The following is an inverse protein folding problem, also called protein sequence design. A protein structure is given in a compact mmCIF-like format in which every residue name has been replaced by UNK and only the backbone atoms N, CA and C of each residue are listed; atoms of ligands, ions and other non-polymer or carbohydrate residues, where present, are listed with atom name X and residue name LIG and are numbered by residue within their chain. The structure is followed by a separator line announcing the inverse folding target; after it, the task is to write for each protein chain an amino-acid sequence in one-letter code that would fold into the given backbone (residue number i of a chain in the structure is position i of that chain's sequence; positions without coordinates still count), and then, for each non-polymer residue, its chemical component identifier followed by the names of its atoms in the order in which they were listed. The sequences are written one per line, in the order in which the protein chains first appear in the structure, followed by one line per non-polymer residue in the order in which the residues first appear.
data_IF_288475945489
#
_entry.id   IF_288475945489
#
_cell.length_a   1.000
_cell.length_b   1.000
_cell.length_c   1.000
_cell.angle_alpha   90.00
_cell.angle_beta   90.00
_cell.angle_gamma   90.00
#
_symmetry.space_group_name_H-M   'P 1'
#
loop_
_entity.id
_entity.type
_entity.pdbx_description
1 polymer ?
#
# COMPACT_ATOMS: atom_id res chain seq x y z
N UNK A 1 8.70 13.80 9.03
CA UNK A 1 10.21 13.81 8.36
C UNK A 1 10.10 13.11 7.08
N UNK A 2 10.27 12.21 7.01
CA UNK A 2 10.79 11.25 5.49
C UNK A 2 9.85 11.83 4.45
N UNK A 3 8.59 11.92 4.87
CA UNK A 3 7.44 12.87 3.78
C UNK A 3 7.95 13.67 3.58
N UNK A 4 8.23 14.68 4.41
CA UNK A 4 8.29 16.10 4.09
C UNK A 4 9.97 16.37 3.69
N UNK A 5 10.80 15.60 3.78
CA UNK A 5 11.78 15.25 2.82
C UNK A 5 11.87 14.99 1.82
N UNK A 6 10.75 14.02 1.51
CA UNK A 6 10.62 13.42 0.09
C UNK A 6 9.96 14.96 -0.95
N UNK A 7 9.05 15.28 -0.27
CA UNK A 7 8.52 16.51 -1.03
C UNK A 7 8.92 17.73 -1.79
N UNK A 8 10.49 17.91 -0.47
CA UNK A 8 11.49 18.95 -0.39
C UNK A 8 12.31 18.31 -1.83
N UNK A 9 12.85 17.09 -1.38
CA UNK A 9 13.65 16.15 -2.90
C UNK A 9 12.62 16.48 -4.38
N UNK A 10 11.33 16.17 -4.07
CA UNK A 10 10.87 16.44 -5.22
C UNK A 10 10.44 17.39 -6.39
N UNK A 11 10.52 18.55 -5.36
CA UNK A 11 10.59 19.88 -5.84
C UNK A 11 11.02 20.83 -7.40
N UNK A 12 12.37 20.26 -7.15
CA UNK A 12 13.34 20.18 -8.62
C UNK A 12 12.94 19.44 -9.43
N UNK A 13 11.92 18.69 -9.33
CA UNK A 13 11.61 17.55 -10.68
C UNK A 13 10.50 17.99 -11.58
N UNK A 14 10.24 18.02 -12.62
CA UNK A 14 9.25 18.48 -13.63
C UNK A 14 8.25 16.88 -12.86
N UNK A 15 6.65 18.02 -13.00
CA UNK A 15 5.96 16.68 -12.34
C UNK A 15 4.90 15.85 -13.31
N UNK A 16 5.14 16.42 -14.67
CA UNK A 16 4.90 15.78 -16.25
C UNK A 16 5.72 14.96 -16.31
N UNK A 17 7.38 14.90 -16.23
CA UNK A 17 8.15 14.00 -16.48
C UNK A 17 8.10 12.73 -15.51
N UNK A 18 7.43 11.42 -16.05
CA UNK A 18 7.51 10.26 -15.17
C UNK A 18 8.82 9.86 -14.99
N UNK A 19 9.68 9.28 -15.91
CA UNK A 19 11.11 9.07 -15.68
C UNK A 19 12.11 9.56 -14.41
N UNK A 20 11.97 11.03 -14.92
CA UNK A 20 12.38 11.59 -13.95
C UNK A 20 11.97 11.78 -12.40
N UNK A 21 10.99 11.50 -11.87
CA UNK A 21 9.99 11.12 -11.26
C UNK A 21 10.50 10.16 -10.27
N UNK A 22 10.34 8.93 -11.56
CA UNK A 22 10.88 7.56 -10.99
C UNK A 22 12.01 7.55 -10.32
N UNK A 23 13.19 8.45 -11.26
CA UNK A 23 14.52 7.89 -10.91
C UNK A 23 14.66 9.01 -9.06
N UNK A 24 14.44 9.77 -9.37
CA UNK A 24 14.30 11.16 -7.93
C UNK A 24 13.92 10.25 -6.62
N UNK A 25 12.44 9.19 -7.01
CA UNK A 25 12.05 8.02 -5.87
C UNK A 25 12.79 7.55 -5.47
N UNK A 26 14.17 6.59 -6.33
CA UNK A 26 15.07 5.86 -6.46
C UNK A 26 16.15 6.33 -5.53
N UNK A 27 16.40 7.55 -5.92
CA UNK A 27 18.00 8.12 -5.33
C UNK A 27 17.59 8.52 -4.40
N UNK A 28 16.60 9.21 -3.69
CA UNK A 28 15.89 9.77 -2.22
C UNK A 28 15.80 8.15 -1.44
N UNK A 29 15.33 6.87 -2.23
CA UNK A 29 15.47 5.56 -1.65
C UNK A 29 17.00 5.67 -0.90
N UNK A 30 17.59 5.23 -1.79
CA UNK A 30 18.89 5.30 -1.91
C UNK A 30 19.99 5.77 -0.76
N UNK A 31 19.56 7.04 -0.92
CA UNK A 31 20.04 7.80 -0.04
C UNK A 31 19.72 7.70 1.91
N UNK A 32 19.06 7.55 1.90
CA UNK A 32 18.15 7.59 3.43
C UNK A 32 18.64 6.06 3.55
N UNK A 33 18.42 4.90 3.14
CA UNK A 33 19.18 3.33 3.24
C UNK A 33 20.54 3.61 3.72
N UNK A 34 21.33 4.62 3.36
CA UNK A 34 23.07 4.72 3.19
C UNK A 34 22.95 5.59 4.63
N UNK A 35 22.07 6.55 4.73
CA UNK A 35 21.77 7.54 5.69
C UNK A 35 21.72 6.70 7.24
N UNK A 36 20.63 5.45 7.08
CA UNK A 36 20.37 4.60 8.05
C UNK A 36 21.40 3.17 8.67
N UNK A 37 21.91 3.16 7.78
CA UNK A 37 23.30 1.91 7.87
C UNK A 37 24.53 2.42 8.07
N UNK A 38 24.61 3.67 8.17
CA UNK A 38 26.08 5.05 8.22
C UNK A 38 25.53 5.35 9.97
N UNK A 39 24.12 5.43 10.41
CA UNK A 39 23.99 5.79 11.61
C UNK A 39 23.74 4.42 12.46
N UNK A 40 23.98 3.84 12.05
CA UNK A 40 23.94 2.15 12.47
C UNK A 40 25.07 1.78 12.65
N UNK A 41 25.70 1.55 12.04
CA UNK A 41 27.32 1.44 11.60
C UNK A 41 28.07 2.03 12.91
N UNK A 42 27.35 3.59 12.99
CA UNK A 42 28.46 4.75 13.85
C UNK A 42 27.80 4.43 14.98
N UNK A 43 26.92 3.72 15.56
CA UNK A 43 26.39 3.77 17.03
C UNK A 43 25.60 4.85 17.22
N UNK A 44 25.46 5.79 16.44
CA UNK A 44 24.22 6.88 16.44
C UNK A 44 23.03 6.67 16.06
N UNK A 45 22.76 5.64 15.75
CA UNK A 45 21.34 4.82 15.72
C UNK A 45 20.92 3.62 16.40
N UNK A 46 20.20 3.22 17.39
CA UNK A 46 20.14 2.04 17.97
C UNK A 46 19.61 1.47 17.38
N UNK A 47 20.46 -0.20 16.95
CA UNK A 47 20.06 -1.22 16.27
C UNK A 47 18.25 -1.15 16.22
N UNK A 48 17.76 -1.69 17.35
CA UNK A 48 16.13 -1.23 17.93
C UNK A 48 15.39 -0.33 17.07
N UNK A 49 15.86 0.52 16.36
CA UNK A 49 14.85 1.76 15.50
C UNK A 49 15.36 1.93 14.00
N UNK A 50 16.32 0.36 13.75
CA UNK A 50 16.68 0.87 12.05
C UNK A 50 15.22 -0.18 11.28
N UNK A 51 14.87 -0.99 11.86
CA UNK A 51 13.00 -1.23 11.27
C UNK A 51 12.04 -0.36 11.28
N UNK A 52 12.48 0.35 12.36
CA UNK A 52 11.04 1.61 12.69
C UNK A 52 11.67 2.73 11.36
N UNK A 53 13.10 3.05 11.34
CA UNK A 53 13.37 4.24 10.47
C UNK A 53 13.14 3.39 8.91
N UNK A 54 12.90 2.13 8.57
CA UNK A 54 13.00 1.39 7.30
C UNK A 54 11.31 1.53 6.92
N UNK A 55 10.36 1.39 7.75
CA UNK A 55 8.90 1.60 7.90
C UNK A 55 8.60 2.55 7.76
N UNK A 56 8.91 3.25 8.40
CA UNK A 56 8.82 5.11 7.87
C UNK A 56 8.98 5.56 6.82
N UNK A 57 10.46 5.24 6.71
CA UNK A 57 10.78 4.83 4.98
C UNK A 57 9.88 4.68 4.25
N UNK A 58 9.25 3.47 4.01
CA UNK A 58 8.78 2.44 2.94
C UNK A 58 7.40 3.31 2.85
N UNK A 59 6.69 3.76 4.12
CA UNK A 59 5.74 4.62 4.13
C UNK A 59 5.43 5.51 3.15
N UNK A 60 6.43 6.55 3.33
CA UNK A 60 6.58 7.98 2.37
C UNK A 60 6.82 7.94 0.88
N UNK A 61 7.80 6.26 0.66
CA UNK A 61 7.50 6.27 -0.90
C UNK A 61 6.31 5.52 -0.64
N UNK A 62 5.04 4.66 -0.34
CA UNK A 62 3.78 4.42 -0.41
C UNK A 62 2.96 5.48 -1.17
N UNK A 63 3.15 6.89 0.01
CA UNK A 63 2.13 7.77 -0.04
C UNK A 63 2.40 8.81 -1.48
N UNK A 64 3.87 8.82 -1.64
CA UNK A 64 4.47 10.00 -3.02
C UNK A 64 3.91 8.75 -4.34
N UNK A 65 4.18 7.33 -4.49
CA UNK A 65 3.63 6.71 -5.28
C UNK A 65 2.54 6.66 -5.62
N UNK A 66 1.22 6.30 -4.76
CA UNK A 66 0.60 7.07 -4.97
C UNK A 66 -0.13 7.68 -5.55
N UNK A 67 0.01 9.04 -4.45
CA UNK A 67 0.42 10.38 -4.84
C UNK A 67 0.87 10.92 -6.99
N UNK A 68 1.90 9.97 -7.38
CA UNK A 68 1.77 9.95 -8.44
C UNK A 68 1.12 9.36 -9.95
N UNK A 69 0.37 7.50 -9.37
CA UNK A 69 -0.29 6.95 -9.90
C UNK A 69 -2.09 7.85 -10.04
N UNK A 70 -2.08 8.88 -8.75
CA UNK A 70 -3.26 9.06 -8.69
C UNK A 70 -3.48 10.32 -9.87
N UNK A 71 -2.00 11.49 -9.69
CA UNK A 71 -2.25 12.54 -10.41
C UNK A 71 -2.40 11.72 -12.17
N UNK A 72 -2.01 10.95 -12.24
CA UNK A 72 -1.70 10.16 -13.88
C UNK A 72 -3.24 9.42 -14.53
N UNK A 73 -3.70 9.05 -13.36
CA UNK A 73 -5.40 8.28 -13.57
C UNK A 73 -6.52 9.75 -13.60
N UNK A 74 -6.25 10.41 -12.85
CA UNK A 74 -7.29 11.36 -12.99
C UNK A 74 -6.65 12.30 -14.19
N UNK A 75 -5.23 13.06 -14.72
CA UNK A 75 -5.28 13.24 -16.00
C UNK A 75 -5.89 12.77 -16.92
N UNK A 76 -6.11 11.27 -16.87
CA UNK A 76 -6.61 10.58 -18.34
C UNK A 76 -8.11 10.47 -18.01
N UNK A 77 -8.24 10.02 -17.16
CA UNK A 77 -10.01 9.80 -16.86
C UNK A 77 -10.91 10.52 -15.73
N UNK A 78 -10.27 11.66 -15.25
CA UNK A 78 -10.85 11.83 -14.29
C UNK A 78 -11.19 11.70 -12.54
N UNK A 79 -11.82 12.21 -12.10
CA UNK A 79 -12.10 11.13 -10.81
C UNK A 79 -13.03 10.58 -11.10
N UNK A 80 -13.25 9.42 -9.76
CA UNK A 80 -14.51 9.22 -9.54
C UNK A 80 -15.70 9.72 -9.10
N UNK A 81 -17.09 9.90 -9.22
CA UNK A 81 -17.80 11.07 -9.34
C UNK A 81 -18.47 10.62 -7.59
N UNK A 82 -18.82 9.36 -7.14
CA UNK A 82 -18.58 9.35 -5.61
C UNK A 82 -17.68 9.80 -4.99
N UNK A 83 -16.91 10.43 -5.03
CA UNK A 83 -15.90 11.32 -4.41
C UNK A 83 -16.15 13.09 -3.90
N UNK A 84 -17.22 13.04 -4.82
CA UNK A 84 -17.61 14.98 -4.79
C UNK A 84 -18.03 15.19 -2.99
N UNK A 85 -18.36 14.14 -2.71
CA UNK A 85 -18.53 14.54 -1.04
C UNK A 85 -18.19 13.71 -0.19
N UNK A 86 -16.71 13.54 -0.44
CA UNK A 86 -15.70 12.90 0.06
C UNK A 86 -14.23 13.89 0.65
N UNK A 87 -13.68 13.72 1.40
CA UNK A 87 -12.25 14.49 0.98
C UNK A 87 -11.19 13.53 0.62
N UNK A 88 -11.09 12.75 0.73
CA UNK A 88 -11.00 10.96 0.85
C UNK A 88 -10.92 11.06 -0.66
N UNK A 89 -9.97 9.74 -0.89
CA UNK A 89 -9.54 8.99 -2.49
C UNK A 89 -10.42 7.68 -2.44
N UNK A 90 -10.98 7.28 -1.19
CA UNK A 90 -11.82 6.08 -1.18
C UNK A 90 -11.11 5.03 -1.52
N UNK A 91 -8.99 4.86 -1.75
CA UNK A 91 -8.75 4.13 -2.17
C UNK A 91 -7.70 3.72 -1.03
N UNK A 92 -7.27 2.21 -0.47
CA UNK A 92 -6.18 2.43 0.46
C UNK A 92 -5.10 0.74 0.51
N UNK A 93 -3.87 1.00 1.01
CA UNK A 93 -3.31 0.56 1.01
C UNK A 93 -2.90 -0.07 2.05
N UNK A 94 -2.53 -1.97 2.03
CA UNK A 94 -3.04 -2.78 3.44
C UNK A 94 -1.19 -2.95 3.53
N UNK A 95 -0.24 -2.92 4.14
CA UNK A 95 0.87 -3.41 4.15
C UNK A 95 0.81 -4.38 5.06
N UNK A 96 0.93 -6.24 4.88
CA UNK A 96 1.03 -7.23 5.44
C UNK A 96 2.73 -7.65 6.11
N UNK A 97 2.95 -8.63 6.07
CA UNK A 97 3.94 -8.88 6.40
C UNK A 97 5.23 -8.38 7.36
N UNK A 98 6.42 -8.12 7.19
CA UNK A 98 7.41 -7.26 7.63
C UNK A 98 7.34 -5.64 7.22
N UNK A 99 6.59 -5.17 6.53
CA UNK A 99 5.43 -3.72 6.71
C UNK A 99 4.79 -3.60 7.61
N UNK A 100 3.52 -4.45 7.84
CA UNK A 100 2.71 -4.13 8.66
C UNK A 100 2.81 -4.44 10.06
N UNK A 101 4.07 -5.73 10.41
CA UNK A 101 4.44 -6.13 11.57
C UNK A 101 5.96 -5.05 11.60
N UNK A 102 6.43 -3.87 11.36
CA UNK A 102 7.05 -3.32 12.03
C UNK A 102 8.67 -3.60 11.83
N UNK A 103 8.97 -4.55 10.68
CA UNK A 103 10.46 -5.35 10.66
C UNK A 103 10.78 -5.04 9.28
N UNK A 104 11.06 -4.63 8.81
CA UNK A 104 11.61 -4.39 7.29
C UNK A 104 13.03 -4.27 8.10
N UNK A 105 13.68 -5.05 7.19
CA UNK A 105 14.90 -4.85 6.44
C UNK A 105 15.64 -4.43 5.31
N UNK A 106 17.07 -3.83 5.28
CA UNK A 106 17.23 -3.09 4.09
C UNK A 106 16.69 -3.37 2.73
N UNK A 107 16.63 -4.84 2.74
CA UNK A 107 16.08 -5.43 1.32
C UNK A 107 14.63 -6.08 1.58
N UNK A 108 13.99 -5.72 2.17
CA UNK A 108 12.60 -6.15 1.96
C UNK A 108 11.79 -5.86 1.17
N UNK A 109 10.95 -6.83 0.49
CA UNK A 109 9.82 -6.71 0.02
C UNK A 109 8.53 -5.89 0.63
N UNK A 110 7.57 -5.09 -0.20
CA UNK A 110 6.59 -4.66 0.52
C UNK A 110 5.16 -5.63 0.37
N UNK A 111 4.81 -6.62 1.00
CA UNK A 111 3.46 -6.79 0.99
C UNK A 111 2.38 -6.39 1.22
N UNK A 112 1.59 -5.79 0.10
CA UNK A 112 0.50 -5.09 0.05
C UNK A 112 -0.52 -5.70 -0.87
N UNK A 113 -1.17 -4.93 -0.35
CA UNK A 113 -3.26 -5.40 -0.93
C UNK A 113 -3.34 -3.72 -1.12
N UNK A 114 -4.85 -3.87 -2.21
CA UNK A 114 -5.30 -2.67 -2.85
C UNK A 114 -6.86 -2.79 -1.90
N UNK A 115 -7.16 -2.36 -1.70
CA UNK A 115 -8.76 -1.45 -1.12
C UNK A 115 -9.43 -0.83 -2.07
N UNK A 116 -10.86 -0.87 -2.20
CA UNK A 116 -11.37 0.63 -2.43
C UNK A 116 -12.88 0.39 -1.39
N UNK A 117 -13.38 1.50 -1.96
CA UNK A 117 -15.15 1.42 -1.38
C UNK A 117 -16.81 2.68 -2.17
N UNK A 118 -15.65 1.92 -3.47
CA UNK A 118 -16.67 2.44 -5.00
C UNK A 118 -17.98 1.57 -4.84
N UNK A 119 -18.62 2.16 -5.09
CA UNK A 119 -20.20 2.10 -5.63
C UNK A 119 -20.25 0.84 -6.89
N UNK A 120 -21.24 0.58 -7.28
CA UNK A 120 -21.12 -0.06 -8.50
C UNK A 120 -21.59 0.83 -9.47
N UNK A 121 -21.87 1.88 -8.87
CA UNK A 121 -22.93 3.00 -10.38
C UNK A 121 -22.25 3.77 -10.64
N UNK A 122 -21.07 4.04 -10.03
CA UNK A 122 -19.83 5.05 -9.62
C UNK A 122 -19.09 5.55 -11.41
N UNK A 123 -18.78 6.43 -11.88
CA UNK A 123 -18.29 6.93 -13.20
C UNK A 123 -17.19 7.58 -12.92
N UNK A 124 -16.06 7.59 -13.47
CA UNK A 124 -15.33 8.53 -14.00
C UNK A 124 -15.84 10.02 -14.11
N UNK A 125 -15.28 11.22 -13.88
CA UNK A 125 -15.71 12.71 -14.58
C UNK A 125 -15.06 13.18 -15.85
N UNK A 126 -13.73 12.33 -16.13
CA UNK A 126 -13.15 13.10 -17.20
C UNK A 126 -13.51 12.38 -18.35
N UNK A 127 -12.70 13.18 -19.68
CA UNK A 127 -13.04 12.92 -21.06
C UNK A 127 -13.23 11.37 -21.82
N UNK A 128 -12.36 10.42 -20.80
CA UNK A 128 -12.53 9.42 -21.29
C UNK A 128 -13.67 8.68 -20.14
N UNK A 129 -14.72 8.56 -19.82
CA UNK A 129 -15.85 8.07 -18.85
C UNK A 129 -15.37 6.58 -18.15
N UNK A 130 -14.85 5.76 -17.74
CA UNK A 130 -14.74 4.40 -17.46
C UNK A 130 -15.46 4.13 -15.76
N UNK A 131 -16.11 3.10 -15.86
CA UNK A 131 -16.39 2.35 -14.58
C UNK A 131 -15.42 3.18 -12.97
N UNK A 132 -15.79 3.33 -12.12
CA UNK A 132 -15.26 3.53 -10.83
C UNK A 132 -14.47 2.23 -10.22
N UNK A 133 -14.40 1.15 -10.65
CA UNK A 133 -14.19 0.31 -9.59
C UNK A 133 -12.80 -0.10 -11.03
N UNK A 134 -12.99 -0.13 -12.07
CA UNK A 134 -11.53 -0.16 -13.31
C UNK A 134 -10.93 0.95 -13.12
N UNK A 135 -11.53 2.03 -12.83
CA UNK A 135 -10.64 2.93 -12.38
C UNK A 135 -9.72 3.03 -11.07
N UNK A 136 -9.83 2.07 -9.84
CA UNK A 136 -9.04 1.91 -8.74
C UNK A 136 -8.36 0.43 -9.30
N UNK A 137 -8.48 0.06 -9.90
CA UNK A 137 -7.85 -1.67 -10.67
C UNK A 137 -6.41 -0.98 -11.76
N UNK A 138 -7.14 0.13 -12.43
CA UNK A 138 -5.76 1.10 -13.11
C UNK A 138 -5.11 1.77 -12.02
N UNK A 139 -5.31 2.46 -11.22
CA UNK A 139 -4.24 3.19 -10.04
C UNK A 139 -4.00 2.17 -9.37
N UNK A 140 -4.18 1.27 -9.31
CA UNK A 140 -3.35 -0.54 -8.61
C UNK A 140 -2.36 -0.85 -9.08
N UNK A 141 -2.54 -1.19 -10.73
CA UNK A 141 -1.99 -1.40 -11.46
C UNK A 141 -0.47 -0.61 -12.11
N UNK A 142 -1.13 0.74 -11.84
CA UNK A 142 -0.09 2.10 -11.73
C UNK A 142 1.20 1.72 -10.33
N UNK A 143 0.79 1.41 -9.53
CA UNK A 143 1.20 1.54 -8.07
C UNK A 143 2.43 0.69 -8.68
N UNK A 144 1.99 -0.75 -8.78
CA UNK A 144 2.88 -1.71 -9.27
C UNK A 144 3.71 -1.25 -10.41
N UNK A 145 3.15 -1.04 -11.48
CA UNK A 145 4.28 -0.44 -12.45
C UNK A 145 5.50 0.42 -12.05
N UNK A 146 5.22 1.52 -11.05
CA UNK A 146 6.11 2.90 -10.76
C UNK A 146 6.72 2.26 -9.90
N UNK A 147 6.31 0.97 -8.37
CA UNK A 147 7.51 -0.11 -7.53
C UNK A 147 8.41 -0.06 -8.45
N UNK A 148 7.83 -1.34 -9.54
CA UNK A 148 8.83 -2.58 -10.31
C UNK A 148 9.52 -2.23 -11.37
N UNK A 149 9.76 -0.68 -12.02
CA UNK A 149 9.83 -0.42 -12.92
C UNK A 149 11.92 -0.21 -12.88
N UNK A 150 12.28 -0.42 -13.75
CA UNK A 150 13.17 -0.08 -13.88
C UNK A 150 14.22 0.81 -14.48
N UNK A 151 14.97 2.02 -13.72
CA UNK A 151 15.66 2.69 -14.16
C UNK A 151 17.37 2.79 -13.94
N UNK A 152 17.83 4.11 -14.00
CA UNK A 152 19.43 3.95 -13.76
C UNK A 152 19.70 3.41 -12.17
N UNK A 153 18.62 4.04 -11.67
CA UNK A 153 19.09 4.07 -9.92
C UNK A 153 18.42 2.33 -9.70
N UNK A 154 17.86 1.35 -10.79
CA UNK A 154 17.53 0.05 -10.24
C UNK A 154 15.54 0.36 -10.20
N UNK A 155 15.17 -0.84 -9.13
CA UNK A 155 14.08 -0.61 -9.02
C UNK A 155 13.77 0.40 -7.51
N UNK A 156 12.31 0.54 -7.20
CA UNK A 156 11.95 1.54 -6.40
C UNK A 156 11.66 0.25 -4.34
N UNK A 157 10.95 -0.90 -4.93
CA UNK A 157 10.69 -2.04 -4.18
C UNK A 157 10.23 -3.08 -4.86
N UNK A 158 10.13 -4.14 -4.33
CA UNK A 158 9.51 -5.85 -4.84
C UNK A 158 8.16 -5.04 -4.15
N UNK A 159 7.25 -5.58 -4.71
CA UNK A 159 5.83 -5.61 -4.40
C UNK A 159 5.13 -6.87 -4.67
N UNK A 160 4.77 -7.55 -2.94
CA UNK A 160 4.07 -8.88 -3.35
C UNK A 160 2.76 -8.73 -2.69
N UNK A 161 1.95 -9.21 -3.72
CA UNK A 161 0.41 -8.81 -4.13
C UNK A 161 -0.09 -10.21 -3.41
N UNK A 162 0.47 -11.42 -3.38
CA UNK A 162 0.05 -12.41 -3.00
C UNK A 162 -1.05 -12.89 -1.61
N UNK A 163 -0.92 -11.93 -0.99
CA UNK A 163 -2.09 -12.01 0.07
C UNK A 163 -3.38 -11.24 0.31
N UNK A 164 -3.18 -10.80 -1.20
CA UNK A 164 -5.14 -10.84 -1.51
C UNK A 164 -5.90 -11.51 -1.66
N UNK A 165 -7.25 -11.53 -1.23
CA UNK A 165 -8.04 -12.54 -1.29
C UNK A 165 -8.01 -13.32 -3.08
N UNK A 166 -8.18 -14.38 -2.75
CA UNK A 166 -7.78 -15.86 -3.45
C UNK A 166 -6.28 -15.40 -4.62
N UNK A 167 -5.68 -15.11 -3.41
CA UNK A 167 -3.75 -14.78 -4.11
C UNK A 167 -4.07 -14.47 -5.66
N UNK A 168 -3.03 -14.91 -6.55
CA UNK A 168 -2.07 -14.40 -7.71
C UNK A 168 -3.60 -14.44 -8.71
N UNK A 169 -5.24 -15.60 -8.71
CA UNK A 169 -5.84 -15.91 -9.21
C UNK A 169 -7.24 -14.45 -8.35
N UNK A 170 -7.18 -13.76 -7.62
CA UNK A 170 -7.92 -12.67 -7.35
C UNK A 170 -7.41 -11.03 -7.89
N UNK A 171 -8.91 -10.58 -8.18
CA UNK A 171 -8.70 -8.88 -8.48
C UNK A 171 -7.23 -8.53 -7.42
N UNK A 172 -6.62 -8.14 -7.87
CA UNK A 172 -5.81 -6.78 -7.80
C UNK A 172 -6.03 -5.57 -6.73
N UNK A 173 -7.22 -5.40 -7.02
CA UNK A 173 -8.54 -4.24 -5.67
C UNK A 173 -9.63 -5.07 -5.42
N UNK A 174 -9.77 -4.72 -4.19
CA UNK A 174 -11.06 -5.57 -3.98
C UNK A 174 -11.69 -4.22 -2.99
N UNK A 175 -13.24 -4.60 -2.59
CA UNK A 175 -13.75 -3.21 -2.11
C UNK A 175 -13.85 -4.13 -1.16
N UNK A 176 -14.04 -2.99 0.11
CA UNK A 176 -13.80 -3.10 1.76
C UNK A 176 -14.89 -4.31 1.82
N UNK A 177 -15.89 -4.57 1.37
CA UNK A 177 -17.13 -5.08 1.77
C UNK A 177 -16.87 -6.49 1.35
N UNK A 178 -16.20 -6.67 0.07
CA UNK A 178 -15.82 -8.15 -0.74
C UNK A 178 -14.84 -8.49 0.23
N UNK A 179 -13.76 -7.54 0.53
CA UNK A 179 -12.67 -8.25 1.72
C UNK A 179 -13.49 -8.94 2.92
N UNK A 180 -14.16 -7.90 3.30
CA UNK A 180 -14.89 -8.62 4.67
C UNK A 180 -15.72 -9.97 5.00
N UNK A 181 -16.44 -10.03 3.25
CA UNK A 181 -17.03 -11.06 3.33
C UNK A 181 -16.31 -12.42 3.06
N UNK A 182 -15.03 -11.96 2.20
CA UNK A 182 -14.20 -13.43 1.54
C UNK A 182 -13.17 -13.43 3.44
N UNK A 183 -13.01 -12.32 3.92
CA UNK A 183 -11.91 -13.15 5.31
C UNK A 183 -13.29 -13.79 5.95
N UNK A 184 -14.56 -13.81 6.12
CA UNK A 184 -15.61 -14.55 7.50
C UNK A 184 -15.81 -16.02 6.68
N UNK A 185 -15.96 -15.91 5.34
CA UNK A 185 -16.53 -17.29 4.24
C UNK A 185 -15.86 -17.93 3.98
N UNK A 186 -14.03 -17.46 3.40
CA UNK A 186 -13.86 -18.35 2.44
C UNK A 186 -11.76 -18.26 3.14
N UNK A 187 -11.80 -17.35 4.11
CA UNK A 187 -10.58 -17.29 4.44
C UNK A 187 -9.74 -18.09 5.36
N UNK A 188 -8.78 -19.09 4.89
CA UNK A 188 -7.71 -19.98 6.15
C UNK A 188 -7.73 -19.51 7.23
N UNK A 189 -7.37 -20.22 8.13
CA UNK A 189 -6.38 -20.03 9.43
C UNK A 189 -5.40 -19.08 8.25
N UNK A 190 -4.51 -19.57 7.87
CA UNK A 190 -3.47 -19.10 7.79
C UNK A 190 -3.37 -17.58 7.13
N UNK A 191 -4.50 -17.18 6.49
CA UNK A 191 -4.65 -16.00 6.33
C UNK A 191 -5.22 -14.65 7.14
N UNK A 192 -6.16 -15.63 8.42
CA UNK A 192 -6.44 -14.87 9.49
C UNK A 192 -4.92 -14.70 10.20
N UNK A 193 -3.59 -15.45 10.28
CA UNK A 193 -2.77 -15.45 10.83
C UNK A 193 -1.78 -14.05 10.13
N UNK A 194 -1.78 -14.14 8.68
CA UNK A 194 -1.30 -12.56 7.91
C UNK A 194 -2.03 -11.79 8.25
N UNK A 195 -3.72 -11.57 8.59
CA UNK A 195 -4.33 -10.50 9.06
C UNK A 195 -3.89 -10.13 10.34
N UNK A 196 -3.57 -10.84 11.17
CA UNK A 196 -2.86 -10.24 12.47
C UNK A 196 -2.05 -9.21 12.09
N UNK A 197 -1.32 -9.38 11.09
CA UNK A 197 0.28 -8.21 11.17
C UNK A 197 -0.45 -7.42 10.39
N UNK A 198 -1.79 -7.42 9.58
CA UNK A 198 -2.27 -6.11 8.70
C UNK A 198 -2.29 -4.93 9.14
N UNK A 199 -2.09 -3.91 8.89
CA UNK A 199 -2.31 -2.55 9.03
C UNK A 199 -2.28 -1.56 7.77
N UNK A 200 -3.39 -0.39 7.42
CA UNK A 200 -3.24 0.36 6.77
C UNK A 200 -2.12 1.76 6.63
N UNK A 201 -1.28 1.18 5.49
CA UNK A 201 -0.27 1.96 5.66
C UNK A 201 -0.68 3.56 4.29
N UNK A 202 -1.54 3.35 3.63
CA UNK A 202 -2.27 4.78 3.25
C UNK A 202 -3.66 4.49 2.65
N UNK A 203 -4.58 5.54 3.13
CA UNK A 203 -5.79 5.09 3.17
C UNK A 203 -6.47 6.74 3.74
N UNK A 204 -7.89 7.14 3.28
CA UNK A 204 -8.13 7.96 4.62
C UNK A 204 -9.27 7.78 5.60
N UNK A 205 -9.50 8.05 6.65
CA UNK A 205 -10.32 7.76 7.63
C UNK A 205 -11.29 7.14 7.54
N UNK A 206 -12.39 6.78 6.49
CA UNK A 206 -13.23 6.20 6.44
C UNK A 206 -12.98 5.18 5.83
N UNK A 207 -12.29 4.67 4.84
CA UNK A 207 -11.41 3.46 4.80
C UNK A 207 -10.78 2.87 5.41
N UNK A 208 -9.85 3.28 6.00
CA UNK A 208 -8.93 2.99 7.42
C UNK A 208 -10.21 2.47 8.68
N UNK A 209 -11.01 3.19 9.12
CA UNK A 209 -11.79 2.85 10.21
C UNK A 209 -12.51 1.13 9.66
N UNK A 210 -12.71 1.18 8.27
CA UNK A 210 -13.80 0.42 7.77
C UNK A 210 -12.73 -1.08 7.56
N UNK A 211 -11.47 -0.81 7.39
CA UNK A 211 -10.55 -1.94 7.31
C UNK A 211 -10.32 -2.19 8.99
N UNK A 212 -9.93 -1.62 9.36
CA UNK A 212 -10.07 -1.69 11.38
C UNK A 212 -11.02 -2.78 11.70
N UNK A 213 -12.03 -2.68 11.92
CA UNK A 213 -13.51 -2.86 12.15
C UNK A 213 -13.43 -4.27 11.61
N UNK A 214 -13.23 -4.78 10.20
CA UNK A 214 -13.16 -5.81 9.63
C UNK A 214 -12.34 -6.83 10.39
N UNK A 215 -10.85 -6.39 10.41
CA UNK A 215 -9.92 -6.83 10.66
C UNK A 215 -10.29 -7.26 12.24
N UNK A 216 -10.72 -6.26 13.05
CA UNK A 216 -10.83 -6.27 14.50
C UNK A 216 -12.22 -7.36 14.77
N UNK A 217 -13.01 -7.21 13.70
CA UNK A 217 -14.29 -8.65 14.21
C UNK A 217 -13.39 -10.11 13.78
N UNK A 218 -12.63 -10.01 12.49
CA UNK A 218 -11.94 -11.66 11.87
C UNK A 218 -10.94 -11.95 13.48
N UNK A 219 -10.23 -11.28 13.79
CA UNK A 219 -10.02 -11.36 15.31
C UNK A 219 -10.37 -11.93 16.50
N UNK A 220 -11.49 -11.45 16.47
CA UNK A 220 -12.95 -11.97 17.47
C UNK A 220 -13.42 -13.35 17.49
N UNK A 221 -13.40 -13.62 16.32
CA UNK A 221 -14.42 -14.93 15.84
C UNK A 221 -14.08 -15.82 16.84
N UNK A 222 -15.00 -16.52 17.37
CA UNK A 222 -14.91 -17.53 17.85
C UNK A 222 -14.27 -19.09 17.86
N UNK A 223 -13.11 -19.34 18.23
CA UNK A 223 -12.31 -20.08 17.29
C UNK A 223 -12.39 -21.31 18.60
N UNK A 224 -12.15 -22.48 18.35
CA UNK A 224 -12.50 -24.07 18.74
C UNK A 224 -10.20 -23.81 19.05
N UNK A 225 -10.02 -23.86 20.66
CA UNK A 225 -8.80 -23.34 20.74
C UNK A 225 -8.25 -25.13 20.41
N UNK A 226 -7.89 -26.08 20.46
CA UNK A 226 -7.47 -27.40 20.01
C UNK A 226 -7.21 -27.34 18.88
N UNK A 227 -7.94 -27.12 18.09
CA UNK A 227 -8.59 -27.09 16.75
C UNK A 227 -7.40 -26.40 15.92
N UNK A 228 -7.36 -24.59 16.61
CA UNK A 228 -6.51 -23.39 16.18
C UNK A 228 -5.15 -24.06 16.27
N UNK A 229 -4.98 -24.34 17.46
CA UNK A 229 -3.70 -24.85 17.87
C UNK A 229 -2.93 -25.88 16.79
N UNK A 230 -4.04 -26.91 16.44
CA UNK A 230 -3.07 -27.78 15.62
C UNK A 230 -3.24 -26.92 14.39
N UNK A 231 -4.06 -26.30 13.46
CA UNK A 231 -3.95 -25.47 12.81
C UNK A 231 -2.44 -24.60 11.99
N UNK A 232 -2.11 -24.07 13.70
CA UNK A 232 -0.64 -22.86 13.67
C UNK A 232 0.68 -23.45 13.74
N UNK A 233 0.71 -24.76 13.27
CA UNK A 233 1.94 -25.61 13.41
C UNK A 233 3.20 -25.03 12.72
#
# INVERSE_FOLDING_TARGET
AYRDELRQYLLRVPEDDEEQQLEALRQFKQAQLLRIAAADIAGTLPVMKVSDHLTWLAEAMIDAVVQQAWVQMVARYGKPNHLNDREGRGFAVVGYGKLGGWELGYSSDLDLIFLHDCPMDAMTDGEREIDGRQFYLRLAQRIMHLFSTRTSSGILYEVDARLRPSGAAGMLVTSAEAFADYQKNEAWTWEHQALVRARVVYGDPQLTAHFDAVRREIMTLPREGKTLQTEVR
#
